data_IF_088559547674
#
_entry.id   IF_088559547674
#
_cell.length_a   1.000
_cell.length_b   1.000
_cell.length_c   1.000
_cell.angle_alpha   90.00
_cell.angle_beta   90.00
_cell.angle_gamma   90.00
#
_symmetry.space_group_name_H-M   'P 1'
#
loop_
_entity.id
_entity.type
_entity.pdbx_description
1 polymer ?
#
# COMPACT_ATOMS: atom_id res chain seq x y z
N UNK A 1 4.70 6.72 16.85
CA UNK A 1 5.43 7.23 15.19
C UNK A 1 4.88 6.18 14.34
N UNK A 2 4.73 7.06 13.26
CA UNK A 2 3.69 6.46 12.29
C UNK A 2 4.49 5.54 11.44
N UNK A 3 4.16 3.95 11.11
CA UNK A 3 4.26 3.27 9.95
C UNK A 3 3.75 2.74 8.91
N UNK A 4 4.45 1.89 8.31
CA UNK A 4 3.81 1.09 6.92
C UNK A 4 2.94 0.17 8.12
N UNK A 5 1.49 -0.29 6.99
CA UNK A 5 0.65 -0.73 8.05
C UNK A 5 -0.56 -0.45 8.48
N UNK A 6 -0.25 1.10 9.20
CA UNK A 6 -1.31 1.82 9.76
C UNK A 6 -1.90 2.53 9.22
N UNK A 7 -3.45 2.65 9.35
CA UNK A 7 -4.48 3.06 8.80
C UNK A 7 -4.52 4.29 8.72
N UNK A 8 -5.33 4.41 7.86
CA UNK A 8 -6.17 5.93 7.83
C UNK A 8 -7.45 6.78 7.44
N UNK A 9 -8.20 7.50 7.63
CA UNK A 9 -9.43 7.36 6.90
C UNK A 9 -9.38 8.69 6.03
N UNK A 10 -10.67 8.18 5.18
CA UNK A 10 -9.99 9.74 3.88
C UNK A 10 -11.84 9.68 3.57
N UNK A 11 -12.08 10.92 3.96
CA UNK A 11 -13.80 11.32 4.04
C UNK A 11 -14.56 9.72 4.41
N UNK A 12 -15.65 9.26 4.43
CA UNK A 12 -16.15 7.85 4.76
C UNK A 12 -15.49 6.72 4.08
N UNK A 13 -14.21 6.57 3.79
CA UNK A 13 -13.51 5.32 3.67
C UNK A 13 -11.86 5.60 4.42
N UNK A 14 -11.57 4.27 3.93
CA UNK A 14 -10.23 4.57 5.00
C UNK A 14 -9.34 3.29 4.07
N UNK A 15 -8.29 3.17 4.37
CA UNK A 15 -7.44 2.37 3.82
C UNK A 15 -5.79 2.38 4.76
N UNK A 16 -4.79 1.50 3.98
CA UNK A 16 -3.43 1.41 4.97
C UNK A 16 -2.38 2.20 4.18
N UNK A 17 -1.29 2.70 4.61
CA UNK A 17 -0.09 3.10 4.13
C UNK A 17 0.55 2.14 4.04
N UNK A 18 0.74 1.91 2.84
CA UNK A 18 1.95 0.06 2.47
C UNK A 18 3.07 0.62 2.55
N UNK A 19 3.40 2.02 2.36
CA UNK A 19 4.90 1.88 2.29
C UNK A 19 5.01 3.79 2.74
N UNK A 20 6.01 4.19 3.77
CA UNK A 20 6.68 5.02 4.03
C UNK A 20 8.02 5.43 3.70
N UNK A 21 8.32 6.29 2.48
CA UNK A 21 9.71 6.79 1.80
C UNK A 21 9.93 8.26 2.28
N UNK A 22 11.42 8.36 1.57
CA UNK A 22 11.67 9.75 1.84
C UNK A 22 11.33 10.42 0.38
N UNK A 23 10.94 12.03 0.53
CA UNK A 23 9.95 12.38 -0.58
C UNK A 23 10.35 14.00 0.07
N UNK A 24 11.01 14.69 -1.46
CA UNK A 24 10.81 16.03 -1.49
C UNK A 24 11.62 16.49 -0.06
N UNK A 25 12.88 15.97 0.54
CA UNK A 25 12.97 16.53 1.55
C UNK A 25 12.02 16.41 3.15
N UNK A 26 11.19 15.31 3.28
CA UNK A 26 10.53 14.30 4.12
C UNK A 26 10.48 13.06 4.07
N UNK A 27 9.39 12.97 4.50
CA UNK A 27 9.01 11.95 4.44
C UNK A 27 7.74 11.86 3.75
N UNK A 28 7.21 10.66 3.16
CA UNK A 28 5.59 10.60 2.64
C UNK A 28 5.03 9.32 2.82
N UNK A 29 4.09 9.07 3.01
CA UNK A 29 3.23 7.79 3.16
C UNK A 29 2.70 7.61 1.52
N UNK A 30 2.46 6.22 1.34
CA UNK A 30 2.15 5.94 0.19
C UNK A 30 0.99 5.50 -0.12
N UNK A 31 -0.25 5.48 -0.54
CA UNK A 31 -1.29 4.98 -0.22
C UNK A 31 -2.00 4.08 -1.66
N UNK A 32 -3.09 3.22 -2.20
CA UNK A 32 -3.42 3.46 -3.59
C UNK A 32 -4.61 4.60 -3.76
N UNK A 33 -4.56 5.36 -4.87
CA UNK A 33 -4.93 6.32 -5.32
C UNK A 33 -7.01 5.85 -5.62
N UNK A 34 -7.05 4.68 -6.42
CA UNK A 34 -8.33 4.79 -5.68
C UNK A 34 -9.42 4.88 -4.60
N UNK A 35 -8.49 5.48 -3.62
CA UNK A 35 -9.18 5.32 -2.18
C UNK A 35 -9.76 6.85 -2.14
N UNK A 36 -8.77 7.11 -2.48
CA UNK A 36 -9.11 8.79 -2.77
C UNK A 36 -9.81 9.42 -3.94
N UNK A 37 -10.38 8.27 -5.03
CA UNK A 37 -10.92 9.35 -6.17
C UNK A 37 -12.29 8.67 -5.78
N UNK A 38 -12.30 7.43 -5.08
CA UNK A 38 -14.06 7.54 -5.05
C UNK A 38 -14.17 8.05 -4.16
N UNK A 39 -14.14 8.67 -2.95
CA UNK A 39 -14.52 9.20 -2.09
C UNK A 39 -14.44 10.67 -2.35
N UNK A 40 -13.77 11.37 -3.49
CA UNK A 40 -13.78 12.69 -3.93
C UNK A 40 -12.93 13.39 -3.14
N UNK A 41 -11.93 12.85 -2.16
CA UNK A 41 -10.93 13.78 -1.14
C UNK A 41 -9.65 13.30 -1.18
N UNK A 42 -8.81 14.46 -1.32
CA UNK A 42 -7.49 14.43 -0.73
C UNK A 42 -7.54 14.24 0.45
N UNK A 43 -8.13 14.51 1.55
CA UNK A 43 -7.68 14.68 2.82
C UNK A 43 -7.97 13.38 3.39
N UNK A 44 -6.40 13.01 4.48
CA UNK A 44 -6.68 12.25 5.40
C UNK A 44 -6.21 12.03 6.98
N UNK A 45 -7.01 11.03 7.38
CA UNK A 45 -6.22 11.32 9.15
C UNK A 45 -5.45 10.44 9.13
N UNK A 46 -4.37 10.15 9.89
CA UNK A 46 -3.55 9.30 10.30
C UNK A 46 -3.15 9.53 11.37
N UNK A 47 -3.25 8.87 12.58
CA UNK A 47 -2.41 8.54 13.98
C UNK A 47 -2.94 9.81 14.88
N UNK A 48 -4.22 10.77 14.15
CA UNK A 48 -4.72 11.99 14.83
C UNK A 48 -4.19 13.36 14.25
N UNK A 49 -3.15 13.36 13.42
CA UNK A 49 -2.84 14.35 12.48
C UNK A 49 -3.72 14.19 11.25
N UNK A 50 -3.65 15.42 10.07
CA UNK A 50 -4.61 15.44 9.12
C UNK A 50 -3.24 15.58 7.62
N UNK A 51 -3.25 14.98 6.76
CA UNK A 51 -2.60 15.16 5.65
C UNK A 51 -3.34 15.51 4.69
N UNK A 52 -2.92 15.56 3.68
CA UNK A 52 -3.36 15.74 2.19
C UNK A 52 -2.74 14.85 0.71
N UNK A 53 -3.76 14.28 0.24
CA UNK A 53 -2.38 13.70 -0.94
C UNK A 53 -2.07 15.02 -1.81
N UNK A 54 -0.74 14.94 -2.14
CA UNK A 54 0.08 15.75 -2.87
C UNK A 54 0.69 15.76 -4.03
N UNK A 55 0.75 14.03 -4.49
CA UNK A 55 0.96 13.41 -5.77
C UNK A 55 0.13 12.38 -6.07
N UNK A 56 -0.33 12.05 -7.49
CA UNK A 56 -0.53 11.10 -7.52
C UNK A 56 -0.33 11.16 -9.60
N UNK A 57 1.02 10.22 -9.54
CA UNK A 57 1.45 9.49 -11.09
C UNK A 57 -0.16 9.08 -11.86
N UNK A 58 0.38 9.59 -13.11
CA UNK A 58 -1.22 9.76 -14.36
C UNK A 58 -1.14 8.01 -14.68
N UNK A 59 -0.05 7.65 -14.67
CA UNK A 59 -0.05 6.04 -14.71
C UNK A 59 -0.47 4.57 -14.14
N UNK A 60 0.03 5.34 -12.83
CA UNK A 60 0.01 4.30 -11.49
C UNK A 60 -1.26 4.75 -10.26
N UNK A 61 -1.93 3.64 -9.91
CA UNK A 61 -3.11 3.50 -8.96
C UNK A 61 -1.95 3.54 -7.19
N UNK A 62 -1.01 5.05 -7.28
CA UNK A 62 -0.62 5.01 -6.46
C UNK A 62 -0.69 7.12 -5.57
N UNK A 63 -1.09 7.38 -4.76
CA UNK A 63 -0.72 8.41 -3.77
C UNK A 63 0.22 8.39 -3.07
N UNK A 64 0.36 10.00 -3.09
CA UNK A 64 1.72 10.10 -2.01
C UNK A 64 1.35 11.23 -1.57
N UNK A 65 1.44 11.19 0.24
CA UNK A 65 0.89 12.14 0.82
C UNK A 65 2.33 12.76 2.18
N UNK A 66 2.46 13.55 1.97
CA UNK A 66 3.80 14.15 2.96
C UNK A 66 2.85 13.93 4.65
N UNK A 67 3.95 13.32 5.04
CA UNK A 67 3.83 13.11 6.84
C UNK A 67 4.45 14.04 8.03
N UNK A 68 4.00 15.08 8.38
CA UNK A 68 4.14 16.08 9.31
C UNK A 68 5.02 15.45 10.66
N UNK A 69 5.13 14.40 10.81
CA UNK A 69 5.26 13.92 12.39
C UNK A 69 6.67 12.67 11.85
N UNK A 70 6.93 11.84 12.93
CA UNK A 70 7.74 10.61 13.29
C UNK A 70 7.39 9.60 12.66
N UNK A 71 8.18 9.06 11.50
CA UNK A 71 7.54 8.04 10.74
C UNK A 71 8.76 6.71 10.44
N UNK A 72 8.18 5.96 10.53
CA UNK A 72 9.22 4.53 10.73
C UNK A 72 9.13 4.34 8.70
N UNK A 73 10.81 4.35 8.42
CA UNK A 73 10.71 3.87 7.05
C UNK A 73 10.22 2.68 6.51
N UNK A 74 10.11 2.68 5.66
CA UNK A 74 9.81 0.91 4.83
C UNK A 74 11.04 0.89 4.12
N UNK A 75 11.23 -0.55 4.03
CA UNK A 75 12.15 -1.14 3.57
C UNK A 75 11.84 -1.92 2.26
N UNK A 76 11.62 -1.04 0.88
CA UNK A 76 11.12 -1.67 0.05
C UNK A 76 11.92 -2.45 -0.86
N UNK A 77 11.65 -3.74 -1.51
CA UNK A 77 12.29 -4.74 -2.16
C UNK A 77 11.46 -5.11 -3.80
N UNK A 78 12.20 -5.91 -4.34
CA UNK A 78 11.54 -6.74 -5.92
C UNK A 78 10.88 -7.42 -5.08
N UNK A 79 9.57 -7.96 -6.09
CA UNK A 79 8.75 -9.09 -5.95
C UNK A 79 8.95 -10.03 -6.63
N UNK A 80 9.13 -11.71 -6.37
CA UNK A 80 9.42 -12.79 -6.70
C UNK A 80 8.35 -13.82 -6.54
N UNK A 81 7.92 -14.51 -7.28
CA UNK A 81 7.07 -15.74 -6.87
C UNK A 81 7.48 -16.32 -5.85
N UNK A 82 6.51 -16.93 -4.94
CA UNK A 82 7.05 -17.27 -3.59
C UNK A 82 6.15 -17.17 -2.40
N UNK A 83 6.18 -17.14 -1.42
CA UNK A 83 5.79 -17.29 -0.35
C UNK A 83 5.80 -15.45 -0.01
N UNK A 84 4.67 -14.92 0.75
CA UNK A 84 4.17 -13.80 0.93
C UNK A 84 3.59 -13.56 2.08
N UNK A 85 3.28 -12.10 2.43
CA UNK A 85 2.30 -11.29 3.73
C UNK A 85 1.76 -10.77 3.31
N UNK A 86 0.06 -10.21 3.40
CA UNK A 86 -0.44 -9.06 3.55
C UNK A 86 -0.53 -8.55 4.79
N UNK A 87 0.16 -7.89 5.04
CA UNK A 87 0.01 -6.99 6.49
C UNK A 87 0.03 -5.81 6.78
N UNK A 88 -0.56 -5.85 8.14
CA UNK A 88 -1.07 -4.18 8.28
C UNK A 88 -1.03 -4.05 9.38
N UNK A 89 -1.79 -2.64 10.69
CA UNK A 89 -1.93 -2.88 11.95
C UNK A 89 -3.07 -4.06 12.68
N UNK A 90 -3.84 -4.40 11.63
CA UNK A 90 -4.99 -5.16 12.16
C UNK A 90 -4.56 -6.82 12.87
N UNK A 91 -4.08 -7.33 11.30
CA UNK A 91 -3.77 -8.49 10.69
C UNK A 91 -2.25 -8.70 10.24
N UNK A 92 -2.49 -9.86 9.83
CA UNK A 92 -1.25 -10.84 8.58
C UNK A 92 -1.97 -11.48 7.92
N UNK A 93 -2.21 -12.07 6.45
CA UNK A 93 -2.48 -12.81 6.17
C UNK A 93 -1.65 -13.27 5.16
N UNK A 94 -1.60 -14.70 5.50
CA UNK A 94 -0.51 -15.41 4.03
C UNK A 94 -0.44 -15.51 3.04
N UNK A 95 -0.05 -15.03 1.77
CA UNK A 95 -0.30 -15.24 0.76
C UNK A 95 0.80 -16.27 -0.23
N UNK A 96 0.70 -16.29 -1.84
CA UNK A 96 1.65 -16.77 -2.63
C UNK A 96 1.83 -15.37 -3.45
N UNK A 97 2.80 -14.97 -4.03
CA UNK A 97 3.56 -14.29 -5.38
C UNK A 97 3.06 -15.49 -6.38
N UNK A 98 2.13 -15.47 -7.24
CA UNK A 98 2.08 -16.00 -7.99
C UNK A 98 2.79 -15.64 -9.79
N UNK A 99 3.19 -14.47 -9.80
CA UNK A 99 4.20 -13.62 -10.94
C UNK A 99 3.90 -12.07 -10.57
N UNK A 100 4.69 -11.46 -11.48
CA UNK A 100 4.98 -10.04 -10.71
C UNK A 100 5.67 -9.43 -12.19
N UNK A 101 5.06 -8.27 -12.58
CA UNK A 101 5.86 -7.37 -13.47
C UNK A 101 6.75 -6.12 -12.69
N UNK A 102 7.20 -5.48 -13.46
CA UNK A 102 7.61 -4.49 -12.92
C UNK A 102 6.52 -3.21 -12.18
N UNK A 103 5.63 -3.39 -12.49
CA UNK A 103 4.29 -2.64 -12.23
C UNK A 103 3.44 -2.89 -11.23
N UNK A 104 2.92 -4.58 -11.28
CA UNK A 104 2.11 -5.31 -11.21
C UNK A 104 2.63 -6.59 -10.69
N UNK A 105 1.77 -6.88 -9.12
CA UNK A 105 2.19 -8.27 -8.74
C UNK A 105 0.81 -9.22 -8.19
N UNK A 106 0.67 -10.52 -8.96
CA UNK A 106 -0.16 -11.15 -8.64
C UNK A 106 -0.47 -11.81 -7.73
N UNK A 107 -1.27 -12.08 -6.26
CA UNK A 107 -1.28 -12.79 -5.74
C UNK A 107 -2.36 -13.67 -5.48
N UNK A 108 -1.68 -14.75 -4.86
CA UNK A 108 -2.95 -15.97 -4.44
C UNK A 108 -3.93 -15.94 -2.93
N UNK A 109 -4.65 -15.72 -2.81
CA UNK A 109 -4.61 -15.55 -1.20
C UNK A 109 -5.53 -16.95 -0.71
N UNK A 110 -5.10 -16.96 0.65
CA UNK A 110 -6.01 -18.15 1.28
C UNK A 110 -7.53 -18.42 1.29
N UNK A 111 -8.25 -19.03 0.40
CA UNK A 111 -10.17 -19.02 0.88
C UNK A 111 -9.99 -19.17 2.30
N UNK A 112 -11.13 -18.46 2.34
CA UNK A 112 -11.91 -18.07 3.65
C UNK A 112 -10.77 -17.11 4.74
N UNK A 113 -9.88 -16.53 4.06
CA UNK A 113 -9.14 -15.50 4.67
C UNK A 113 -8.74 -14.35 3.80
N UNK A 114 -9.57 -13.86 3.36
CA UNK A 114 -9.49 -12.71 2.25
C UNK A 114 -9.67 -11.05 3.22
N UNK A 115 -8.83 -10.48 2.59
CA UNK A 115 -8.61 -8.91 2.75
C UNK A 115 -10.13 -8.51 2.62
N UNK A 116 -10.80 -7.89 3.65
CA UNK A 116 -11.94 -6.95 3.78
C UNK A 116 -12.00 -5.43 3.41
N UNK A 117 -12.64 -4.63 3.56
CA UNK A 117 -12.94 -3.40 3.55
C UNK A 117 -12.31 -2.55 4.30
N UNK A 118 -11.42 -1.56 3.40
CA UNK A 118 -10.15 -1.22 4.90
C UNK A 118 -8.81 -1.85 4.43
N UNK A 119 -9.05 -2.71 4.06
CA UNK A 119 -7.39 -3.47 4.07
C UNK A 119 -6.69 -3.07 2.52
N UNK A 120 -7.28 -2.20 1.63
CA UNK A 120 -6.90 -1.17 0.38
C UNK A 120 -5.73 -0.57 1.37
N UNK A 121 -4.01 -0.91 0.38
CA UNK A 121 -2.95 -0.61 1.06
C UNK A 121 -2.11 -1.43 1.62
N UNK A 122 -3.29 -2.78 2.02
CA UNK A 122 -2.21 -3.35 2.89
C UNK A 122 -0.54 -3.77 2.29
N UNK A 123 -0.05 -3.71 3.30
CA UNK A 123 1.35 -4.15 2.61
C UNK A 123 1.63 -5.39 2.14
N UNK A 124 2.74 -5.54 1.38
CA UNK A 124 2.70 -6.68 0.57
C UNK A 124 3.94 -7.40 1.26
N UNK A 125 4.47 -7.95 1.47
CA UNK A 125 5.49 -8.28 2.71
C UNK A 125 6.51 -9.75 1.81
N UNK A 126 7.65 -9.57 2.06
CA UNK A 126 8.24 -11.22 1.06
C UNK A 126 9.86 -10.29 1.77
N UNK A 127 10.63 -11.50 2.48
CA UNK A 127 12.14 -11.18 2.76
C UNK A 127 12.06 -9.88 3.44
N UNK A 128 11.13 -10.11 4.70
CA UNK A 128 11.08 -8.80 5.56
C UNK A 128 11.06 -7.55 4.67
N UNK A 129 10.87 -6.85 3.32
CA UNK A 129 10.66 -6.09 2.68
C UNK A 129 9.20 -6.01 2.33
N UNK A 130 8.47 -4.71 2.11
CA UNK A 130 7.72 -4.26 1.09
C UNK A 130 7.60 -4.46 -0.41
N UNK A 131 6.93 -5.15 -1.17
CA UNK A 131 7.44 -5.59 -2.42
C UNK A 131 5.90 -4.53 -2.84
N UNK A 132 4.75 -4.74 -2.63
CA UNK A 132 4.02 -3.79 -3.39
C UNK A 132 2.96 -3.75 -2.02
N UNK A 133 1.78 -2.77 -2.70
CA UNK A 133 0.74 -2.64 -1.96
C UNK A 133 -0.88 -3.04 -2.84
N UNK A 134 -1.42 -3.65 -1.99
CA UNK A 134 -2.83 -4.39 -2.21
C UNK A 134 -3.34 -3.41 -2.55
N UNK A 135 -4.12 -3.36 -3.84
CA UNK A 135 -5.10 -2.83 -4.52
C UNK A 135 -6.45 -3.74 -4.71
N UNK A 136 -6.59 -4.92 -4.82
CA UNK A 136 -7.89 -5.24 -5.35
C UNK A 136 -7.93 -6.58 -4.99
N UNK A 137 -8.62 -7.30 -4.78
CA UNK A 137 -9.14 -8.64 -4.78
C UNK A 137 -10.30 -9.36 -5.79
N UNK A 138 -10.50 -10.61 -6.27
CA UNK A 138 -11.26 -11.26 -6.63
C UNK A 138 -11.86 -12.19 -5.79
N UNK A 139 -12.85 -12.54 -4.97
CA UNK A 139 -13.44 -12.63 -4.30
C UNK A 139 -13.97 -14.69 -4.79
N UNK A 140 -13.91 -14.41 -5.68
CA UNK A 140 -14.03 -16.02 -6.33
C UNK A 140 -13.17 -16.82 -7.02
N UNK A 141 -12.09 -15.89 -7.36
CA UNK A 141 -10.29 -16.53 -7.78
C UNK A 141 -9.49 -16.17 -6.60
N UNK A 142 -10.01 -16.07 -5.21
CA UNK A 142 -9.08 -15.53 -4.53
C UNK A 142 -7.75 -14.92 -4.62
N UNK A 143 -7.92 -14.34 -5.84
CA UNK A 143 -6.86 -13.53 -6.45
C UNK A 143 -6.82 -12.33 -6.36
N UNK A 144 -5.50 -11.83 -5.75
CA UNK A 144 -5.10 -10.35 -5.31
C UNK A 144 -4.26 -9.77 -6.56
N UNK A 145 -4.32 -8.39 -6.49
CA UNK A 145 -3.61 -7.58 -7.54
C UNK A 145 -2.96 -6.94 -6.27
N UNK A 146 -1.82 -6.37 -6.50
CA UNK A 146 -1.09 -5.16 -6.12
C UNK A 146 0.23 -4.47 -6.79
N UNK A 147 0.22 -3.50 -6.55
CA UNK A 147 1.09 -2.18 -7.47
C UNK A 147 2.49 -3.06 -6.58
N UNK A 148 3.53 -3.31 -7.58
CA UNK A 148 4.63 -3.22 -7.40
C UNK A 148 5.56 -2.18 -6.74
N UNK A 149 6.15 -2.36 -5.46
CA UNK A 149 7.43 -2.01 -5.12
C UNK A 149 8.09 -0.85 -5.68
N UNK A 150 8.38 -1.22 -6.79
CA UNK A 150 9.58 -0.89 -7.94
C UNK A 150 8.83 0.20 -8.85
N UNK A 151 7.54 0.60 -8.82
CA UNK A 151 6.42 1.58 -9.45
C UNK A 151 6.98 3.48 -8.17
N UNK A 152 7.02 2.76 -6.39
CA UNK A 152 7.14 3.34 -5.86
C UNK A 152 8.98 4.26 -5.91
N UNK A 153 9.52 2.91 -6.49
CA UNK A 153 10.89 3.24 -6.36
C UNK A 153 11.25 4.16 -7.76
N UNK A 154 10.56 3.60 -9.29
CA UNK A 154 10.31 5.34 -10.06
C UNK A 154 10.09 5.93 -9.75
N UNK A 155 9.10 6.57 -8.87
CA UNK A 155 8.01 7.87 -8.86
C UNK A 155 9.33 8.82 -7.89
N UNK A 156 9.97 8.10 -7.09
CA UNK A 156 11.19 8.71 -5.94
C UNK A 156 12.37 8.68 -6.67
N UNK A 157 12.52 8.24 -7.64
CA UNK A 157 13.93 8.58 -8.83
C UNK A 157 15.15 7.50 -8.39
N UNK A 158 14.46 6.28 -7.96
CA UNK A 158 15.10 5.37 -7.63
C UNK A 158 15.51 4.16 -8.46
#
# INVERSE_FOLDING_TARGET
MIRSGDQFIAGRSGGVIGAIIPWRGGFAGVAPAHIFQQVGTRELRLGGITCRVSYIPDDADLAFFPIPAPCQLTALGKPHPGDAELVNARHSIACRISDSSWSIVYVILPPGDLPGPGDSGSALVQDERVVGLLLSINMHTCRGTAVSAEMIEREIGK
#
